data_IF_282195459068
#
_entry.id   IF_282195459068
#
_cell.length_a   1.000
_cell.length_b   1.000
_cell.length_c   1.000
_cell.angle_alpha   90.00
_cell.angle_beta   90.00
_cell.angle_gamma   90.00
#
_symmetry.space_group_name_H-M   'P 1'
#
loop_
_entity.id
_entity.type
_entity.pdbx_description
1 polymer ?
#
# COMPACT_ATOMS: atom_id res chain seq x y z
N UNK A 1 -19.93 -10.29 20.22
CA UNK A 1 -18.90 -11.41 19.93
C UNK A 1 -19.00 -11.28 18.92
N UNK A 2 -19.38 -11.39 17.35
CA UNK A 2 -18.62 -11.10 16.20
C UNK A 2 -17.42 -10.03 15.82
N UNK A 3 -17.24 -8.86 16.05
CA UNK A 3 -16.33 -7.66 15.96
C UNK A 3 -15.15 -8.38 17.12
N UNK A 4 -15.42 -8.67 18.15
CA UNK A 4 -14.16 -9.20 19.01
C UNK A 4 -13.13 -10.46 17.83
N UNK A 5 -14.07 -11.32 17.76
CA UNK A 5 -13.61 -12.30 17.02
C UNK A 5 -12.76 -12.12 15.54
N UNK A 6 -13.61 -10.88 15.00
CA UNK A 6 -12.96 -10.09 13.66
C UNK A 6 -11.48 -9.50 14.19
N UNK A 7 -11.29 -8.92 15.35
CA UNK A 7 -10.51 -8.42 15.94
C UNK A 7 -9.15 -9.79 16.28
N UNK A 8 -9.68 -10.64 16.97
CA UNK A 8 -8.78 -11.49 17.54
C UNK A 8 -8.10 -12.22 16.28
N UNK A 9 -8.83 -12.56 15.24
CA UNK A 9 -8.46 -13.13 14.19
C UNK A 9 -7.42 -11.74 12.88
N UNK A 10 -7.44 -11.07 13.25
CA UNK A 10 -6.70 -9.73 12.40
C UNK A 10 -5.41 -9.70 13.18
N UNK A 11 -5.22 -9.91 14.61
CA UNK A 11 -4.13 -9.76 15.57
C UNK A 11 -3.51 -11.50 15.61
N UNK A 12 -4.17 -12.23 15.34
CA UNK A 12 -3.62 -14.05 15.02
C UNK A 12 -2.77 -13.51 13.61
N UNK A 13 -3.52 -12.91 12.36
CA UNK A 13 -2.89 -12.42 11.11
C UNK A 13 -1.67 -12.04 11.34
N UNK A 14 -1.74 -10.66 11.93
CA UNK A 14 -0.54 -9.54 12.14
C UNK A 14 0.69 -10.66 13.12
N UNK A 15 0.54 -11.10 13.86
CA UNK A 15 1.47 -12.24 14.01
C UNK A 15 1.88 -13.20 13.55
N UNK A 16 1.13 -13.86 12.62
CA UNK A 16 1.70 -14.84 11.64
C UNK A 16 2.48 -14.19 10.51
N UNK A 17 1.67 -13.00 10.06
CA UNK A 17 2.76 -12.10 9.25
C UNK A 17 4.01 -11.65 9.72
N UNK A 18 3.99 -11.68 10.80
CA UNK A 18 5.29 -11.72 12.06
C UNK A 18 6.52 -12.63 12.00
N UNK A 19 5.69 -13.54 12.29
CA UNK A 19 6.24 -14.86 12.16
C UNK A 19 7.08 -15.53 10.57
N UNK A 20 6.29 -14.88 9.52
CA UNK A 20 6.20 -15.55 8.47
C UNK A 20 8.25 -14.65 7.79
N UNK A 21 7.67 -13.38 8.16
CA UNK A 21 8.86 -12.56 7.80
C UNK A 21 10.14 -12.35 8.33
N UNK A 22 9.76 -13.12 10.04
CA UNK A 22 11.04 -12.87 11.00
C UNK A 22 11.82 -14.22 10.38
N UNK A 23 11.00 -15.30 10.20
CA UNK A 23 11.59 -16.95 9.75
C UNK A 23 11.48 -17.29 8.26
N UNK A 24 10.66 -16.52 7.34
CA UNK A 24 11.13 -17.76 5.97
C UNK A 24 11.19 -16.19 4.57
N UNK A 25 11.42 -15.40 4.95
CA UNK A 25 12.23 -13.98 4.46
C UNK A 25 13.86 -14.09 4.02
N UNK A 26 14.19 -14.47 5.33
CA UNK A 26 15.53 -14.58 5.13
C UNK A 26 16.22 -15.53 4.30
N UNK A 27 15.27 -16.74 4.09
CA UNK A 27 15.87 -18.14 3.63
C UNK A 27 14.89 -18.08 1.75
N UNK A 28 13.89 -17.22 1.36
CA UNK A 28 13.30 -17.30 0.85
C UNK A 28 13.76 -16.07 -0.71
N UNK A 29 13.91 -16.34 -1.49
CA UNK A 29 13.92 -16.15 -2.96
C UNK A 29 13.10 -14.75 -3.14
N UNK A 30 12.95 -13.89 -3.95
CA UNK A 30 12.48 -13.02 -4.44
C UNK A 30 10.79 -13.15 -4.44
N UNK A 31 10.69 -13.92 -5.79
CA UNK A 31 9.23 -14.75 -6.05
C UNK A 31 8.69 -15.02 -5.18
N UNK A 32 9.63 -15.82 -4.35
CA UNK A 32 8.61 -16.83 -3.15
C UNK A 32 8.10 -15.13 -1.96
N UNK A 33 8.78 -14.57 -1.53
CA UNK A 33 8.86 -13.53 -1.05
C UNK A 33 7.75 -12.47 -1.46
N UNK A 34 7.62 -12.49 -2.61
CA UNK A 34 6.22 -11.73 -3.47
C UNK A 34 4.96 -11.96 -3.04
N UNK A 35 5.22 -13.88 -3.56
CA UNK A 35 4.09 -14.98 -2.92
C UNK A 35 3.30 -15.02 -1.83
N UNK A 36 4.23 -15.15 -0.62
CA UNK A 36 4.05 -14.92 0.77
C UNK A 36 3.33 -13.34 1.49
N UNK A 37 3.72 -12.07 0.75
CA UNK A 37 3.43 -10.58 0.69
C UNK A 37 1.78 -10.49 -0.03
N UNK A 38 1.83 -10.71 -1.39
CA UNK A 38 0.40 -11.43 -1.92
C UNK A 38 -0.92 -11.83 -1.40
N UNK A 39 -0.25 -13.44 -0.55
CA UNK A 39 -1.21 -13.83 0.14
C UNK A 39 -1.97 -13.39 1.55
N UNK A 40 -0.63 -12.42 2.06
CA UNK A 40 -1.13 -12.24 3.67
C UNK A 40 -1.65 -11.17 3.53
N UNK A 41 -1.24 -10.12 2.52
CA UNK A 41 -2.31 -9.06 1.61
C UNK A 41 -3.70 -9.83 1.29
N UNK A 42 -4.12 -10.47 0.07
CA UNK A 42 -5.41 -10.80 0.22
C UNK A 42 -6.48 -11.35 0.97
N UNK A 43 -5.22 -12.04 2.21
CA UNK A 43 -6.42 -12.53 3.59
C UNK A 43 -6.26 -10.93 4.35
N UNK A 44 -5.46 -10.44 4.68
CA UNK A 44 -5.95 -8.86 5.40
C UNK A 44 -7.18 -8.33 4.85
N UNK A 45 -7.21 -8.31 3.29
CA UNK A 45 -8.61 -7.46 3.04
C UNK A 45 -9.47 -8.68 3.22
N UNK A 46 -9.88 -9.95 3.19
CA UNK A 46 -10.82 -10.81 3.40
C UNK A 46 -11.20 -10.47 4.97
N UNK A 47 -10.24 -10.18 6.23
CA UNK A 47 -10.33 -9.93 7.77
C UNK A 47 -11.37 -9.18 7.52
N UNK A 48 -10.72 -7.86 6.99
CA UNK A 48 -11.40 -6.11 7.37
C UNK A 48 -13.09 -6.49 5.65
N UNK A 49 -12.80 -7.20 5.52
CA UNK A 49 -14.45 -7.74 4.76
C UNK A 49 -14.31 -7.01 3.04
N UNK A 50 -13.10 -7.19 2.75
CA UNK A 50 -13.27 -6.63 1.95
C UNK A 50 -12.90 -7.51 0.38
N UNK A 51 -13.23 -7.09 -0.76
CA UNK A 51 -12.87 -8.36 -1.75
C UNK A 51 -12.31 -7.59 -3.45
N UNK A 52 -11.34 -7.70 -4.05
CA UNK A 52 -10.33 -7.00 -4.44
C UNK A 52 -11.11 -7.59 -6.06
N UNK A 53 -11.13 -6.29 -7.06
CA UNK A 53 -11.81 -6.50 -8.56
C UNK A 53 -10.48 -5.67 -8.65
N UNK A 54 -9.72 -6.29 -10.04
CA UNK A 54 -8.67 -5.72 -10.69
C UNK A 54 -9.41 -5.36 -12.32
N UNK A 55 -9.35 -4.07 -12.74
CA UNK A 55 -9.32 -3.87 -14.08
C UNK A 55 -8.33 -3.82 -15.14
N UNK A 56 -8.43 -3.82 -16.03
CA UNK A 56 -7.34 -4.15 -16.98
C UNK A 56 -6.20 -4.23 -16.62
N UNK A 57 -5.85 -5.67 -15.84
CA UNK A 57 -4.49 -5.84 -15.55
C UNK A 57 -3.54 -6.28 -16.60
N UNK A 58 -4.15 -6.17 -17.70
CA UNK A 58 -3.52 -6.72 -19.12
C UNK A 58 -2.26 -5.76 -19.65
N UNK A 59 -2.76 -4.37 -18.99
CA UNK A 59 -1.94 -3.13 -19.04
C UNK A 59 -0.73 -2.93 -18.04
N UNK A 60 -0.59 -3.63 -17.09
CA UNK A 60 0.27 -3.96 -16.24
C UNK A 60 1.67 -3.94 -16.43
N UNK A 61 2.60 -3.25 -16.40
CA UNK A 61 4.30 -3.23 -16.58
C UNK A 61 5.11 -4.27 -15.90
N UNK A 62 5.64 -5.22 -16.24
CA UNK A 62 6.37 -6.65 -15.60
C UNK A 62 7.53 -5.94 -15.08
N UNK A 63 8.51 -4.83 -15.06
CA UNK A 63 9.42 -4.17 -14.56
C UNK A 63 9.54 -2.89 -14.58
N UNK A 64 10.48 -2.14 -13.73
CA UNK A 64 11.01 -1.21 -13.94
C UNK A 64 9.91 0.11 -14.18
N UNK A 65 8.94 0.14 -13.25
CA UNK A 65 8.10 1.14 -13.28
C UNK A 65 8.19 1.99 -12.04
N UNK A 66 7.34 3.16 -11.76
CA UNK A 66 7.01 3.36 -11.02
C UNK A 66 5.42 3.57 -10.82
N UNK A 67 5.36 3.11 -10.21
CA UNK A 67 3.54 2.71 -9.60
C UNK A 67 3.11 3.99 -8.92
N UNK A 68 2.08 4.71 -9.67
CA UNK A 68 1.37 5.90 -9.11
C UNK A 68 0.14 5.81 -8.60
N UNK A 69 -0.45 5.54 -7.38
CA UNK A 69 -1.83 5.59 -7.22
C UNK A 69 -2.30 7.17 -6.08
N UNK A 70 -3.88 7.10 -6.35
CA UNK A 70 -4.10 7.69 -5.28
C UNK A 70 -4.37 7.09 -3.70
N UNK A 71 -4.81 7.87 -2.81
CA UNK A 71 -4.63 7.74 -1.36
C UNK A 71 -5.87 8.12 -0.92
N UNK A 72 -6.34 6.65 -0.63
CA UNK A 72 -7.39 7.12 0.62
C UNK A 72 -7.19 6.03 1.69
N UNK A 73 -6.45 5.48 1.92
CA UNK A 73 -6.57 4.82 3.09
C UNK A 73 -5.50 4.29 3.15
N UNK A 74 -4.84 3.61 4.87
CA UNK A 74 -3.57 2.82 4.81
C UNK A 74 -3.74 1.43 4.71
N UNK A 75 -5.46 0.99 4.88
CA UNK A 75 -5.68 -0.32 3.61
C UNK A 75 -5.14 -0.36 2.10
N UNK A 76 -4.84 0.79 1.56
CA UNK A 76 -4.03 1.08 -0.50
C UNK A 76 -3.46 0.05 0.16
N UNK A 77 -2.16 0.36 0.63
CA UNK A 77 -1.11 -0.91 0.71
C UNK A 77 -1.22 -2.23 0.42
N UNK A 78 -2.11 -2.65 0.96
CA UNK A 78 -2.65 -4.40 1.12
C UNK A 78 -3.26 -4.33 -0.14
N UNK A 79 -4.19 -3.23 -0.30
CA UNK A 79 -5.21 -3.73 -1.97
C UNK A 79 -4.32 -3.62 -3.00
N UNK A 80 -2.98 -2.63 -3.29
CA UNK A 80 -1.28 -2.82 -3.98
C UNK A 80 -0.93 -4.09 -4.11
N UNK A 81 -0.30 -4.31 -2.76
CA UNK A 81 -0.06 -5.70 -2.57
C UNK A 81 -0.65 -6.91 -3.10
N UNK A 82 -1.73 -6.88 -2.78
CA UNK A 82 -2.44 -8.26 -2.95
C UNK A 82 -2.62 -8.34 -4.26
N UNK A 83 -2.72 -7.34 -5.70
CA UNK A 83 -3.06 -6.97 -7.07
C UNK A 83 -1.59 -7.54 -7.51
N UNK A 84 -0.26 -6.85 -6.99
CA UNK A 84 1.15 -7.17 -6.58
C UNK A 84 1.80 -6.54 -5.87
N UNK A 85 2.84 -7.36 -5.33
CA UNK A 85 3.37 -7.04 -4.37
C UNK A 85 4.35 -5.50 -4.91
N UNK A 86 4.26 -4.54 -3.86
CA UNK A 86 5.63 -3.32 -4.34
C UNK A 86 6.18 -2.90 -3.59
N UNK A 87 7.21 -2.20 -3.33
CA UNK A 87 7.94 -1.57 -2.49
C UNK A 87 7.30 0.14 -2.26
N UNK A 88 6.71 0.67 -0.97
CA UNK A 88 6.21 1.69 -0.95
C UNK A 88 7.10 3.15 -0.85
N UNK A 89 6.92 3.98 -1.13
CA UNK A 89 7.97 5.21 -0.37
C UNK A 89 6.97 5.74 0.88
N UNK A 90 6.99 5.83 1.88
CA UNK A 90 6.38 6.20 3.43
C UNK A 90 7.00 7.65 3.80
N UNK A 91 6.40 8.00 4.80
CA UNK A 91 6.71 8.96 5.74
C UNK A 91 7.79 8.39 7.09
N UNK A 92 8.47 9.24 7.07
CA UNK A 92 9.83 8.65 8.30
C UNK A 92 9.46 8.48 9.74
N UNK A 93 8.05 8.80 10.06
CA UNK A 93 7.29 8.62 11.00
C UNK A 93 6.91 7.12 11.48
N UNK A 94 6.74 6.77 10.52
CA UNK A 94 5.78 5.09 10.29
C UNK A 94 6.70 4.51 10.56
N UNK A 95 8.40 4.65 10.45
CA UNK A 95 9.01 3.36 10.64
C UNK A 95 9.47 3.20 12.34
N UNK A 96 8.92 4.26 12.72
CA UNK A 96 8.70 4.59 14.37
C UNK A 96 7.87 3.54 14.85
N UNK A 97 7.06 2.98 14.53
CA UNK A 97 5.76 2.43 14.73
C UNK A 97 6.17 1.16 14.79
N UNK A 98 5.14 0.67 16.31
CA UNK A 98 5.69 -0.43 16.96
C UNK A 98 5.17 -2.03 15.35
N UNK A 99 5.64 -2.85 15.30
CA UNK A 99 5.21 -3.92 14.58
C UNK A 99 5.23 -3.18 12.87
N UNK A 100 4.57 -2.29 12.54
CA UNK A 100 4.11 -1.80 10.96
C UNK A 100 5.41 -1.78 10.72
N UNK A 101 6.39 -0.33 11.28
CA UNK A 101 7.58 0.19 10.73
C UNK A 101 8.41 -1.07 10.45
N UNK A 102 8.79 -1.97 11.55
CA UNK A 102 9.46 -2.96 11.06
C UNK A 102 9.07 -4.19 9.76
N UNK A 103 7.34 -4.20 9.87
CA UNK A 103 7.27 -5.28 8.43
C UNK A 103 7.50 -4.04 7.38
N UNK A 104 7.02 -3.24 7.25
CA UNK A 104 7.45 -1.86 6.37
C UNK A 104 8.87 -2.08 5.64
N UNK A 105 9.83 -1.74 6.89
CA UNK A 105 10.78 -1.96 5.99
C UNK A 105 11.32 -3.39 5.55
N UNK A 106 11.09 -4.65 6.46
CA UNK A 106 11.63 -5.76 5.64
C UNK A 106 10.53 -6.38 4.44
N UNK A 107 9.86 -5.12 3.74
CA UNK A 107 9.03 -5.63 2.85
C UNK A 107 10.00 -4.38 2.05
N UNK A 108 10.91 -3.70 1.75
CA UNK A 108 11.16 -2.81 0.95
C UNK A 108 11.07 -1.42 1.31
N UNK A 109 10.29 -1.18 2.27
CA UNK A 109 9.50 0.56 1.92
C UNK A 109 11.06 1.51 2.31
N UNK A 110 11.07 2.34 1.43
CA UNK A 110 11.98 3.28 1.48
C UNK A 110 10.99 4.59 2.60
N UNK A 111 11.68 4.96 3.68
CA UNK A 111 11.45 6.24 4.17
C UNK A 111 11.61 7.44 3.97
N UNK A 112 11.15 8.85 3.69
CA UNK A 112 11.67 9.72 3.43
C UNK A 112 10.81 10.79 4.77
N UNK A 113 12.07 11.91 5.04
CA UNK A 113 11.63 13.20 5.81
C UNK A 113 11.77 13.92 4.96
N UNK A 114 10.24 14.65 4.80
CA UNK A 114 10.05 15.18 3.72
C UNK A 114 10.79 16.88 3.61
N UNK A 115 10.75 17.19 4.95
CA UNK A 115 10.77 18.23 5.48
C UNK A 115 12.85 18.75 5.22
N UNK A 116 12.85 17.93 5.45
CA UNK A 116 14.70 17.51 4.78
C UNK A 116 15.09 17.49 3.35
N UNK A 117 15.11 18.68 3.07
CA UNK A 117 15.49 18.47 1.67
C UNK A 117 16.93 18.01 0.77
N UNK A 118 18.28 17.90 1.95
CA UNK A 118 19.04 16.64 1.56
C UNK A 118 18.48 15.44 1.22
N UNK A 119 17.71 14.76 2.77
CA UNK A 119 17.47 13.89 2.62
C UNK A 119 16.12 13.19 1.16
N UNK A 120 15.39 13.98 1.14
CA UNK A 120 14.43 14.28 -0.02
C UNK A 120 15.26 13.68 -1.42
N UNK A 121 16.40 14.35 -1.32
CA UNK A 121 17.53 14.31 -2.71
C UNK A 121 18.06 13.13 -2.29
N UNK A 122 18.25 12.59 -1.59
CA UNK A 122 18.86 11.25 -1.25
C UNK A 122 18.09 9.88 -1.85
N UNK A 123 16.56 10.31 -0.94
CA UNK A 123 15.94 9.00 -1.30
C UNK A 123 15.32 8.75 -2.85
N UNK A 124 15.21 10.45 -3.41
CA UNK A 124 14.67 10.46 -4.96
C UNK A 124 16.44 9.36 -5.61
N UNK A 125 17.64 9.64 -4.99
CA UNK A 125 18.47 9.09 -5.78
C UNK A 125 18.34 7.43 -5.67
N UNK A 126 18.08 7.26 -4.64
CA UNK A 126 17.47 5.44 -4.17
C UNK A 126 16.83 4.65 -5.15
N UNK A 127 15.07 5.60 -4.52
CA UNK A 127 14.70 4.93 -6.20
C UNK A 127 14.56 5.45 -7.64
N UNK A 128 15.95 6.10 -7.97
CA UNK A 128 15.98 6.11 -9.28
C UNK A 128 16.97 4.96 -9.54
N UNK A 129 17.77 4.59 -8.53
CA UNK A 129 19.25 3.32 -8.78
C UNK A 129 17.52 2.23 -8.76
N UNK A 130 17.19 1.88 -7.90
CA UNK A 130 16.14 0.59 -7.50
C UNK A 130 15.30 0.22 -9.21
N UNK A 131 14.37 1.18 -9.24
CA UNK A 131 13.54 1.65 -10.60
C UNK A 131 14.72 1.56 -11.79
N UNK A 132 15.85 1.84 -11.90
CA UNK A 132 16.99 1.40 -13.05
C UNK A 132 17.11 -0.16 -12.91
N UNK A 133 17.81 -0.90 -11.43
CA UNK A 133 18.02 -2.08 -11.46
C UNK A 133 16.54 -3.09 -12.16
N UNK A 134 14.86 -2.05 -12.50
CA UNK A 134 13.74 -3.30 -12.93
C UNK A 134 12.64 -3.38 -12.14
N UNK A 135 13.43 -2.83 -10.71
CA UNK A 135 12.17 -3.09 -9.31
C UNK A 135 11.21 -1.93 -9.79
N UNK A 136 9.94 -2.36 -9.02
CA UNK A 136 9.34 -1.60 -8.79
C UNK A 136 8.72 -0.95 -7.67
N UNK A 137 8.43 0.36 -7.89
CA UNK A 137 7.99 1.72 -6.33
C UNK A 137 6.77 1.79 -6.78
N UNK A 138 6.22 2.25 -5.74
CA UNK A 138 4.87 2.69 -5.23
C UNK A 138 4.97 3.88 -4.63
N UNK A 139 4.11 4.90 -5.04
CA UNK A 139 4.34 6.36 -4.56
C UNK A 139 2.63 6.54 -4.33
N UNK A 140 2.26 7.46 -3.21
CA UNK A 140 1.14 8.51 -3.29
C UNK A 140 0.80 9.98 -3.89
N UNK A 141 1.16 9.90 -4.91
CA UNK A 141 1.73 11.62 -5.26
C UNK A 141 0.73 12.82 -4.72
N UNK A 142 -0.39 12.43 -4.01
CA UNK A 142 -1.29 13.60 -3.21
C UNK A 142 -0.72 13.30 -1.40
N UNK A 143 0.73 13.12 -1.50
CA UNK A 143 1.62 12.83 -0.19
C UNK A 143 0.14 13.08 1.34
N UNK A 144 -0.85 12.91 1.46
CA UNK A 144 -2.01 12.48 2.19
C UNK A 144 -3.12 11.43 1.24
N UNK A 145 -3.92 11.49 2.52
CA UNK A 145 -5.32 10.62 2.29
C UNK A 145 -6.36 11.05 1.99
N UNK A 146 -7.16 11.04 1.24
CA UNK A 146 -8.37 11.70 0.75
C UNK A 146 -9.84 11.04 1.50
N UNK A 147 -10.57 11.51 1.26
CA UNK A 147 -11.97 10.82 1.04
C UNK A 147 -12.24 9.65 0.07
N UNK A 148 -11.35 10.15 -1.42
CA UNK A 148 -11.37 9.36 -2.77
C UNK A 148 -12.56 9.65 -3.70
N UNK A 149 -13.44 10.95 -3.47
CA UNK A 149 -14.50 11.15 -4.07
C UNK A 149 -13.80 11.98 -5.12
N UNK A 150 -12.63 12.88 -5.18
CA UNK A 150 -11.64 13.69 -6.07
C UNK A 150 -10.35 13.25 -5.72
N UNK A 151 -9.21 13.31 -6.38
CA UNK A 151 -7.82 13.22 -6.46
C UNK A 151 -7.12 14.77 -6.26
N UNK A 152 -6.40 14.71 -5.41
CA UNK A 152 -5.88 16.04 -4.75
C UNK A 152 -4.53 16.56 -5.58
N UNK A 153 -4.10 17.11 -5.60
CA UNK A 153 -3.35 17.96 -6.42
C UNK A 153 -2.12 16.80 -6.09
N UNK A 154 -1.11 16.84 -7.26
CA UNK A 154 0.00 15.89 -7.22
C UNK A 154 1.07 16.52 -6.97
N UNK A 155 1.52 15.93 -6.06
CA UNK A 155 3.50 16.57 -5.71
C UNK A 155 4.14 16.43 -7.16
N UNK A 156 4.76 17.30 -7.67
CA UNK A 156 5.45 16.55 -9.39
C UNK A 156 6.92 16.22 -8.81
N UNK A 157 7.28 16.56 -7.78
CA UNK A 157 9.05 15.84 -7.23
C UNK A 157 8.95 14.19 -7.05
N UNK A 158 7.48 13.85 -6.92
CA UNK A 158 7.28 12.37 -6.50
C UNK A 158 7.76 11.46 -7.90
N UNK A 159 7.81 12.03 -8.80
CA UNK A 159 7.73 11.53 -10.07
C UNK A 159 9.32 11.53 -11.03
N UNK A 160 10.05 12.34 -9.78
CA UNK A 160 11.36 12.88 -10.65
C UNK A 160 12.41 11.21 -10.30
N UNK A 161 12.17 10.57 -9.59
CA UNK A 161 12.94 9.35 -9.73
C UNK A 161 12.77 8.37 -11.02
N UNK A 162 11.43 8.52 -11.74
CA UNK A 162 11.34 7.70 -13.02
C UNK A 162 11.39 8.99 -13.72
N UNK A 163 11.39 10.14 -13.91
CA UNK A 163 12.44 10.57 -15.10
C UNK A 163 13.58 10.39 -15.09
N UNK A 164 14.76 10.72 -13.73
CA UNK A 164 16.06 10.11 -13.69
C UNK A 164 16.66 8.80 -14.37
N UNK A 165 15.65 7.72 -13.80
CA UNK A 165 15.89 7.06 -14.18
C UNK A 165 15.04 6.06 -15.57
N UNK A 166 14.91 7.09 -16.50
CA UNK A 166 13.63 6.84 -17.87
C UNK A 166 12.93 5.49 -17.70
N UNK A 167 12.21 5.36 -16.31
CA UNK A 167 11.13 4.51 -16.74
C UNK A 167 10.03 5.12 -16.69
N UNK A 168 8.94 4.03 -17.38
CA UNK A 168 7.70 4.38 -17.53
C UNK A 168 7.16 4.58 -15.95
N UNK A 169 6.04 4.96 -15.90
CA UNK A 169 5.00 5.39 -14.82
C UNK A 169 3.54 4.48 -15.36
N UNK A 170 3.11 3.83 -13.87
CA UNK A 170 2.26 2.17 -13.53
C UNK A 170 1.09 3.53 -13.26
N UNK A 171 -0.22 4.19 -13.83
CA UNK A 171 -0.85 4.85 -12.78
C UNK A 171 -1.72 3.96 -12.64
N UNK A 172 -2.44 3.54 -11.32
CA UNK A 172 -3.49 2.84 -10.55
C UNK A 172 -4.80 3.86 -10.25
N UNK A 173 -5.55 3.30 -10.38
CA UNK A 173 -6.62 4.26 -9.37
C UNK A 173 -7.61 3.34 -8.72
N UNK A 174 -7.56 3.52 -7.08
CA UNK A 174 -8.42 2.98 -6.30
C UNK A 174 -9.95 3.71 -6.26
N UNK A 175 -10.48 2.55 -5.80
CA UNK A 175 -11.68 3.02 -5.71
C UNK A 175 -12.25 2.37 -4.61
N UNK A 176 -13.47 1.86 -3.68
CA UNK A 176 -13.95 1.19 -2.90
C UNK A 176 -15.64 1.30 -3.13
N UNK A 177 -16.37 0.12 -2.55
CA UNK A 177 -17.77 0.27 -3.13
C UNK A 177 -18.85 -0.11 -1.83
N UNK A 178 -19.54 0.11 -1.22
CA UNK A 178 -20.32 -0.88 -0.85
C UNK A 178 -21.13 -1.63 -1.49
N UNK A 179 -21.65 -2.31 -0.63
CA UNK A 179 -22.63 -3.69 -1.02
C UNK A 179 -23.84 -3.47 -2.13
N UNK A 180 -23.99 -2.43 -2.31
CA UNK A 180 -25.28 -1.48 -3.24
C UNK A 180 -24.37 -1.32 -4.18
N UNK A 181 -23.21 -1.35 -4.53
CA UNK A 181 -22.40 -0.87 -6.06
C UNK A 181 -22.51 0.71 -5.71
N UNK A 182 -22.63 1.19 -4.51
CA UNK A 182 -22.37 2.51 -4.51
C UNK A 182 -20.48 2.89 -4.12
N UNK A 183 -20.01 4.28 -4.72
CA UNK A 183 -18.47 4.62 -4.37
C UNK A 183 -19.45 5.35 -2.82
N UNK A 184 -17.90 4.66 -1.74
CA UNK A 184 -17.89 4.57 -0.35
C UNK A 184 -16.21 4.98 -0.19
N UNK A 185 -17.03 6.15 1.14
CA UNK A 185 -15.95 6.41 1.60
C UNK A 185 -15.33 5.93 3.11
N UNK A 186 -16.06 4.59 3.67
CA UNK A 186 -16.04 3.86 4.91
C UNK A 186 -14.79 3.78 4.87
N UNK A 187 -13.93 3.26 4.27
CA UNK A 187 -11.93 3.06 4.09
C UNK A 187 -11.39 4.42 4.52
N UNK A 188 -11.85 5.78 4.15
CA UNK A 188 -11.15 6.69 3.93
C UNK A 188 -10.39 7.13 5.31
N UNK A 189 -9.02 7.12 5.65
CA UNK A 189 -8.17 7.62 6.48
C UNK A 189 -7.77 8.86 6.70
N UNK A 190 -8.83 9.78 6.86
CA UNK A 190 -8.64 11.20 7.02
C UNK A 190 -8.63 11.82 8.42
N UNK A 191 -8.54 13.09 8.39
CA UNK A 191 -8.32 14.17 9.62
C UNK A 191 -7.70 13.53 10.73
N UNK A 192 -8.22 13.51 11.81
CA UNK A 192 -7.51 13.17 13.48
C UNK A 192 -7.95 11.75 13.79
N UNK A 193 -8.51 10.95 12.59
CA UNK A 193 -8.87 9.06 12.81
C UNK A 193 -7.28 8.50 13.21
N UNK A 194 -7.93 7.33 14.38
CA UNK A 194 -6.92 6.94 14.70
C UNK A 194 -6.73 5.51 13.98
N UNK A 195 -5.67 5.04 13.76
CA UNK A 195 -5.58 3.55 12.91
C UNK A 195 -6.52 2.73 13.61
N UNK A 196 -6.84 2.87 15.04
CA UNK A 196 -7.67 1.75 15.51
C UNK A 196 -9.01 2.14 15.29
N UNK A 197 -9.45 3.43 15.50
CA UNK A 197 -10.86 3.96 15.28
C UNK A 197 -11.25 3.45 13.85
N UNK A 198 -10.27 3.82 12.79
CA UNK A 198 -9.92 3.57 11.36
C UNK A 198 -10.60 2.04 11.18
N UNK A 199 -9.86 1.33 11.64
CA UNK A 199 -9.85 -0.46 12.27
C UNK A 199 -11.26 -1.05 12.50
N UNK A 200 -11.72 -0.82 13.53
CA UNK A 200 -13.19 -0.43 13.83
C UNK A 200 -14.08 -0.25 13.32
N UNK A 201 -13.98 0.97 12.51
CA UNK A 201 -14.97 1.06 11.41
C UNK A 201 -15.03 0.34 10.22
N UNK A 202 -14.17 -0.10 9.95
CA UNK A 202 -13.85 -1.51 8.94
C UNK A 202 -14.28 -2.61 9.34
N UNK A 203 -14.01 -2.72 10.12
CA UNK A 203 -14.27 -4.36 10.92
C UNK A 203 -15.84 -4.06 11.76
N UNK A 204 -16.70 -3.24 11.68
CA UNK A 204 -18.00 -2.80 12.04
C UNK A 204 -18.83 -2.77 10.72
N UNK A 205 -18.10 -2.34 9.57
CA UNK A 205 -18.90 -1.76 8.62
C UNK A 205 -19.58 -3.20 7.87
N UNK A 206 -20.23 -3.27 6.98
CA UNK A 206 -20.29 -3.73 5.53
C UNK A 206 -19.22 -4.51 5.42
N UNK A 207 -19.80 -5.06 3.83
CA UNK A 207 -18.76 -5.81 2.63
C UNK A 207 -18.28 -5.09 1.94
N UNK A 208 -17.11 -4.54 1.51
CA UNK A 208 -16.82 -3.47 0.56
C UNK A 208 -16.05 -4.23 -0.54
N UNK A 209 -15.70 -3.11 -1.52
CA UNK A 209 -14.90 -4.14 -2.93
C UNK A 209 -14.08 -3.23 -3.12
N UNK A 210 -12.54 -3.32 -3.31
CA UNK A 210 -11.91 -2.58 -3.68
C UNK A 210 -11.78 -2.80 -5.35
N UNK A 211 -11.62 -1.58 -6.07
CA UNK A 211 -11.26 -1.69 -7.27
C UNK A 211 -10.04 -1.16 -7.61
N UNK A 212 -9.59 -1.76 -8.38
CA UNK A 212 -8.07 -1.29 -8.64
C UNK A 212 -8.00 -1.72 -10.36
N UNK A 213 -8.15 -0.12 -10.88
CA UNK A 213 -7.63 0.50 -12.08
C UNK A 213 -6.46 0.34 -12.87
N UNK A 214 -6.12 -0.29 -13.54
CA UNK A 214 -4.62 -0.72 -13.98
C UNK A 214 -4.48 0.15 -15.42
N UNK A 215 -3.98 1.35 -15.62
CA UNK A 215 -3.56 2.58 -16.71
C UNK A 215 -2.40 2.30 -17.47
#
# INVERSE_FOLDING_TARGET
MKLALRKARLVAHLLHGMWTVATRFPKADAATREALNRRWSLKMLRLCGMKLVVHNDAARLERGALVVANHISWIDIYVINAWRPTPFVSKAEIRQWPVVGWLAQQLGTVFIQREKRSDAKRIMHELAERLSAGELMCVFPEGTTSNGLALLPFHANMFQAAVSAAVPVQPLCIMYEDAQGRQSTAPAYIDDLSLADSLNLLLSGGPLTAHVYVG
#
